data_IF_477572158697
#
_entry.id   IF_477572158697
#
_cell.length_a   1.000
_cell.length_b   1.000
_cell.length_c   1.000
_cell.angle_alpha   90.00
_cell.angle_beta   90.00
_cell.angle_gamma   90.00
#
_symmetry.space_group_name_H-M   'P 1'
#
loop_
_entity.id
_entity.type
_entity.pdbx_description
1 polymer ?
#
# COMPACT_ATOMS: atom_id res chain seq x y z
N UNK A 1 24.65 16.78 13.87
CA UNK A 1 23.28 16.94 13.05
C UNK A 1 23.54 16.91 11.68
N UNK A 2 23.43 15.77 10.93
CA UNK A 2 23.31 16.20 9.04
C UNK A 2 21.60 17.04 8.90
N UNK A 3 22.27 17.38 7.75
CA UNK A 3 21.50 18.69 6.96
C UNK A 3 20.92 18.29 5.31
N UNK A 4 20.04 18.35 5.24
CA UNK A 4 19.58 18.13 3.64
C UNK A 4 18.57 19.71 3.29
N UNK A 5 19.48 19.72 1.90
CA UNK A 5 18.90 21.23 1.48
C UNK A 5 17.83 20.77 0.44
N UNK A 6 16.47 21.38 0.80
CA UNK A 6 15.82 21.26 -0.21
C UNK A 6 15.31 21.56 -1.70
N UNK A 7 16.63 23.03 -1.64
CA UNK A 7 16.75 23.27 -3.01
C UNK A 7 15.44 24.54 -3.59
N UNK A 8 14.59 24.83 -2.53
CA UNK A 8 13.55 25.77 -2.79
C UNK A 8 11.76 24.67 -3.20
N UNK A 9 12.39 23.31 -3.15
CA UNK A 9 11.04 22.52 -3.00
C UNK A 9 10.06 22.40 -1.82
N UNK A 10 8.95 22.18 -1.68
CA UNK A 10 7.81 21.81 -0.62
C UNK A 10 8.32 21.01 0.08
N UNK A 11 8.58 21.11 1.69
CA UNK A 11 8.37 19.54 2.61
C UNK A 11 7.04 19.60 3.17
N UNK A 12 6.04 18.26 2.87
CA UNK A 12 5.42 17.97 3.69
C UNK A 12 5.02 17.04 4.29
N UNK A 13 4.24 16.49 4.93
CA UNK A 13 3.58 15.17 5.57
C UNK A 13 3.82 14.08 4.47
N UNK A 14 4.32 13.13 4.41
CA UNK A 14 4.04 12.42 3.27
C UNK A 14 2.25 11.68 3.10
N UNK A 15 1.99 11.48 2.14
CA UNK A 15 0.21 11.28 1.91
C UNK A 15 -0.03 9.74 2.34
N UNK A 16 -1.13 9.72 3.15
CA UNK A 16 -2.16 8.55 2.92
C UNK A 16 -3.11 8.21 2.27
N UNK A 17 -3.40 7.02 1.60
CA UNK A 17 -3.97 7.11 0.79
C UNK A 17 -4.74 5.79 1.51
N UNK A 18 -6.26 6.50 1.47
CA UNK A 18 -7.14 5.74 2.47
C UNK A 18 -7.70 4.64 1.23
N UNK A 19 -7.45 4.74 0.05
CA UNK A 19 -8.59 3.97 -0.96
C UNK A 19 -7.90 3.59 -2.11
N UNK A 20 -7.05 2.47 -2.07
CA UNK A 20 -5.82 2.10 -3.49
C UNK A 20 -6.43 0.54 -3.51
N UNK A 21 -6.86 0.33 -4.55
CA UNK A 21 -7.17 -0.88 -4.80
C UNK A 21 -5.71 -1.84 -5.15
N UNK A 22 -5.11 -0.98 -6.25
CA UNK A 22 -3.39 -1.46 -7.00
C UNK A 22 -3.14 -0.09 -7.88
N UNK A 23 -2.22 -0.49 -8.65
CA UNK A 23 -1.47 0.23 -9.39
C UNK A 23 -0.37 -0.21 -9.68
N UNK A 24 0.67 -0.01 -11.15
CA UNK A 24 2.48 -0.34 -11.59
C UNK A 24 1.94 -1.75 -11.87
N UNK A 25 0.59 -2.07 -11.84
CA UNK A 25 0.45 -4.01 -12.66
C UNK A 25 -0.28 -4.61 -11.88
N UNK A 26 -0.19 -4.52 -10.43
CA UNK A 26 -0.75 -5.00 -9.45
C UNK A 26 -1.70 -4.90 -8.69
N UNK A 27 -2.58 -5.17 -8.05
CA UNK A 27 -3.91 -5.18 -7.25
C UNK A 27 -3.47 -6.01 -5.98
N UNK A 28 -4.77 -5.49 -4.81
CA UNK A 28 -4.44 -6.11 -3.37
C UNK A 28 -5.23 -7.35 -3.60
N UNK A 29 -5.95 -7.24 -4.61
CA UNK A 29 -7.10 -8.99 -5.09
C UNK A 29 -6.50 -9.69 -5.31
N UNK A 30 -5.06 -9.59 -6.06
CA UNK A 30 -4.28 -11.05 -6.82
C UNK A 30 -3.87 -11.74 -6.00
N UNK A 31 -4.07 -11.44 -4.44
CA UNK A 31 -3.01 -12.07 -3.39
C UNK A 31 -1.71 -12.35 -3.49
N UNK A 32 -1.44 -11.70 -3.93
CA UNK A 32 0.17 -11.52 -4.82
C UNK A 32 1.17 -11.19 -3.42
N UNK A 33 2.03 -11.47 -2.99
CA UNK A 33 3.17 -10.61 -1.99
C UNK A 33 4.04 -9.97 -2.98
N UNK A 34 4.77 -10.16 -3.79
CA UNK A 34 5.48 -9.86 -4.21
C UNK A 34 4.89 -8.48 -5.19
N UNK A 35 3.22 -8.87 -5.72
CA UNK A 35 2.54 -7.68 -6.31
C UNK A 35 2.43 -6.58 -5.36
N UNK A 36 2.05 -6.78 -3.94
CA UNK A 36 2.11 -5.99 -2.90
C UNK A 36 3.33 -5.29 -2.32
N UNK A 37 4.01 -6.04 -2.83
CA UNK A 37 5.40 -5.17 -2.38
C UNK A 37 5.65 -4.45 -3.76
N UNK A 38 5.86 -4.93 -4.82
CA UNK A 38 6.02 -3.61 -5.36
C UNK A 38 5.33 -2.80 -6.10
N UNK A 39 3.79 -2.92 -5.75
CA UNK A 39 2.89 -1.86 -5.62
C UNK A 39 3.31 -0.29 -4.33
N UNK A 40 3.53 -0.92 -3.10
CA UNK A 40 4.25 -0.29 -2.13
C UNK A 40 5.21 0.46 -2.14
N UNK A 41 6.35 -0.24 -2.74
CA UNK A 41 7.80 0.51 -3.33
C UNK A 41 7.37 1.47 -4.27
N UNK A 42 6.49 1.46 -5.09
CA UNK A 42 5.91 2.50 -6.64
C UNK A 42 5.54 3.17 -5.49
N UNK A 43 4.12 3.57 -5.06
CA UNK A 43 3.65 4.69 -4.20
C UNK A 43 5.03 6.06 -3.54
N UNK A 44 6.00 5.28 -3.30
CA UNK A 44 6.91 6.25 -2.51
C UNK A 44 7.10 7.35 -3.74
N UNK A 45 7.09 7.19 -5.05
CA UNK A 45 7.16 7.88 -6.34
C UNK A 45 6.35 8.71 -6.33
N UNK A 46 4.69 8.48 -6.02
CA UNK A 46 3.66 9.70 -5.58
C UNK A 46 3.95 10.80 -4.86
N UNK A 47 5.01 10.31 -3.95
CA UNK A 47 5.01 10.92 -2.10
C UNK A 47 3.70 10.18 -1.56
N UNK A 48 3.43 9.43 -1.64
CA UNK A 48 2.30 7.99 -0.95
C UNK A 48 3.12 7.29 -0.04
N UNK A 49 3.50 7.67 1.30
CA UNK A 49 4.11 7.03 2.54
C UNK A 49 3.44 5.88 3.49
N UNK A 50 1.93 6.05 3.24
CA UNK A 50 1.24 5.02 4.18
C UNK A 50 0.15 4.71 3.15
N UNK A 51 -0.28 3.77 3.05
CA UNK A 51 -2.05 3.45 2.56
C UNK A 51 -2.67 2.26 3.08
N UNK A 52 -4.01 1.97 2.61
CA UNK A 52 -5.32 1.13 2.79
C UNK A 52 -5.25 0.07 1.82
N UNK A 53 -4.22 -1.05 1.95
CA UNK A 53 -4.98 -2.11 0.88
C UNK A 53 -6.32 -2.36 0.58
N UNK A 54 -7.08 -2.13 -0.26
CA UNK A 54 -8.46 -1.43 -0.62
C UNK A 54 -8.76 -3.31 -1.82
N UNK A 55 -9.88 -3.79 -0.82
CA UNK A 55 -10.67 -4.62 -2.04
C UNK A 55 -11.54 -4.32 -2.58
N UNK A 56 -12.07 -5.67 -3.34
CA UNK A 56 -13.16 -5.10 -4.10
C UNK A 56 -14.34 -6.16 -3.51
N UNK A 57 -15.75 -5.82 -4.75
CA UNK A 57 -16.87 -6.90 -4.38
C UNK A 57 -16.11 -8.36 -5.25
N UNK A 58 -16.15 -9.24 -4.31
CA UNK A 58 -15.59 -10.89 -5.12
C UNK A 58 -15.90 -11.66 -4.39
N UNK A 59 -16.12 -13.16 -4.67
CA UNK A 59 -16.52 -13.82 -3.65
C UNK A 59 -15.22 -13.91 -2.57
N UNK A 60 -16.61 -14.47 -1.29
CA UNK A 60 -15.75 -14.44 -0.13
C UNK A 60 -14.03 -14.94 -0.33
N UNK A 61 -13.98 -16.16 -0.85
CA UNK A 61 -13.15 -17.02 -0.82
C UNK A 61 -11.41 -15.59 -1.85
N UNK A 62 -12.00 -15.37 -2.59
CA UNK A 62 -10.95 -14.25 -3.21
C UNK A 62 -10.61 -13.24 -2.04
N UNK A 63 -11.77 -12.70 -1.10
CA UNK A 63 -11.36 -11.79 -0.31
C UNK A 63 -10.59 -11.97 0.80
N UNK A 64 -10.71 -13.51 1.13
CA UNK A 64 -10.55 -13.98 2.47
C UNK A 64 -8.84 -14.60 1.86
N UNK A 65 -7.95 -15.05 0.32
CA UNK A 65 -6.79 -14.64 0.17
C UNK A 65 -6.52 -13.20 0.38
N UNK A 66 -7.48 -12.53 0.05
CA UNK A 66 -6.65 -11.18 -0.53
C UNK A 66 -5.67 -10.48 1.43
N UNK A 67 -7.14 -10.68 1.80
CA UNK A 67 -7.16 -10.33 3.24
C UNK A 67 -5.76 -10.96 3.84
N UNK A 68 -4.98 -12.08 4.09
CA UNK A 68 -4.16 -12.80 4.38
C UNK A 68 -3.23 -12.75 3.67
N UNK A 69 -3.16 -12.40 2.50
CA UNK A 69 -1.62 -11.73 1.79
C UNK A 69 -1.38 -10.17 2.31
N UNK A 70 -2.47 -9.85 2.47
CA UNK A 70 -2.59 -8.35 2.90
C UNK A 70 -1.71 -7.74 4.31
N UNK A 71 -2.60 -8.88 5.92
CA UNK A 71 -1.72 -9.47 6.71
C UNK A 71 -0.37 -9.62 6.72
N UNK A 72 -0.48 -10.99 6.13
CA UNK A 72 1.10 -11.93 5.79
C UNK A 72 2.25 -10.31 5.12
N UNK A 73 2.29 -9.53 4.51
CA UNK A 73 3.14 -8.66 3.98
C UNK A 73 3.48 -7.56 4.68
N UNK A 74 2.16 -7.17 5.28
CA UNK A 74 1.81 -5.46 6.58
C UNK A 74 2.94 -6.40 7.77
N UNK A 75 2.90 -7.80 8.56
CA UNK A 75 3.55 -8.17 9.14
C UNK A 75 5.25 -8.08 8.98
N UNK A 76 5.65 -7.92 7.77
CA UNK A 76 6.88 -8.46 7.24
C UNK A 76 7.65 -7.02 6.17
N UNK A 77 6.95 -6.27 5.79
CA UNK A 77 7.07 -5.13 5.29
C UNK A 77 8.10 -4.27 5.28
N UNK A 78 9.13 -3.65 4.47
CA UNK A 78 10.08 -2.73 4.95
C UNK A 78 9.47 -1.16 5.03
N UNK A 79 9.52 -1.02 6.11
CA UNK A 79 9.49 0.55 6.64
C UNK A 79 10.27 1.79 6.17
N UNK A 80 11.66 1.85 5.40
CA UNK A 80 12.25 2.51 5.04
C UNK A 80 12.01 2.47 3.37
N UNK A 81 11.70 1.20 2.43
CA UNK A 81 11.79 1.52 1.10
C UNK A 81 10.56 1.28 0.61
N UNK A 82 9.50 1.07 1.18
CA UNK A 82 8.38 1.20 0.43
C UNK A 82 7.29 2.07 1.21
N UNK A 83 5.98 2.10 1.31
CA UNK A 83 5.04 2.80 2.10
C UNK A 83 3.84 1.32 2.40
N UNK A 84 3.54 1.97 4.00
CA UNK A 84 2.93 1.37 4.61
C UNK A 84 1.87 1.07 4.22
N UNK A 85 1.40 -0.50 4.34
CA UNK A 85 -0.01 -0.94 4.53
C UNK A 85 -0.30 -0.87 6.12
N UNK A 86 -1.00 0.64 6.37
CA UNK A 86 -1.64 0.71 7.84
C UNK A 86 -2.87 0.12 7.97
N UNK A 87 -3.49 -0.47 7.29
CA UNK A 87 -4.57 -1.76 7.22
C UNK A 87 -4.98 -1.87 5.75
N UNK A 88 -6.82 -2.05 6.07
CA UNK A 88 -7.38 -2.72 4.91
C UNK A 88 -8.64 -1.70 4.85
N UNK A 89 -8.59 -1.64 3.23
CA UNK A 89 -10.32 -0.93 3.37
C UNK A 89 -11.11 -2.06 2.75
N UNK A 90 -11.67 -2.43 3.42
CA UNK A 90 -12.72 -3.54 2.78
C UNK A 90 -13.75 -3.00 1.68
N UNK A 91 -13.86 -2.75 1.00
CA UNK A 91 -14.76 -1.81 -0.29
C UNK A 91 -15.37 -3.29 -0.89
N UNK A 92 -17.01 -3.37 -0.25
CA UNK A 92 -17.93 -4.65 -0.30
C UNK A 92 -17.62 -5.56 0.05
N UNK A 93 -18.36 -6.80 0.10
CA UNK A 93 -19.49 -6.72 -0.65
C UNK A 93 -20.65 -5.95 0.75
N UNK A 94 -20.59 -5.90 1.85
CA UNK A 94 -21.50 -5.03 2.79
C UNK A 94 -20.53 -4.30 3.72
#
# INVERSE_FOLDING_TARGET
>A
MQRIDAEGRHIVPGFIDIHIHGGYGEDAMDASYEGLQHLAESLLSEGTTSFLATTMTQSTDNINRALKNIAEYQSQQDEHSAAEIVGIHLEGPF
#
